data_IF_893303405385
#
_entry.id   IF_893303405385
#
_cell.length_a   1.000
_cell.length_b   1.000
_cell.length_c   1.000
_cell.angle_alpha   90.00
_cell.angle_beta   90.00
_cell.angle_gamma   90.00
#
_symmetry.space_group_name_H-M   'P 1'
#
loop_
_entity.id
_entity.type
_entity.pdbx_description
1 polymer ?
#
# COMPACT_ATOMS: atom_id res chain seq x y z
N UNK A 1 -13.54 -6.64 18.61
CA UNK A 1 -12.44 -5.45 18.75
C UNK A 1 -13.71 -4.47 19.45
N UNK A 2 -13.19 -3.69 20.52
CA UNK A 2 -13.80 -2.57 21.13
C UNK A 2 -13.65 -1.43 19.80
N UNK A 3 -14.98 -0.55 19.13
CA UNK A 3 -15.03 0.55 18.60
C UNK A 3 -14.06 1.44 19.00
N UNK A 4 -13.25 2.56 18.40
CA UNK A 4 -12.08 3.51 18.85
C UNK A 4 -12.09 4.45 17.57
N UNK A 5 -12.76 5.78 17.91
CA UNK A 5 -12.85 6.35 16.58
C UNK A 5 -11.60 7.28 16.44
N UNK A 6 -10.11 6.74 17.41
CA UNK A 6 -8.96 7.41 17.06
C UNK A 6 -8.20 6.52 16.30
N UNK A 7 -8.58 4.89 16.01
CA UNK A 7 -7.94 4.03 15.34
C UNK A 7 -8.80 4.02 14.10
N UNK A 8 -8.38 3.43 13.14
CA UNK A 8 -8.74 2.87 12.41
C UNK A 8 -9.29 1.68 12.00
N UNK A 9 -9.83 1.20 11.36
CA UNK A 9 -11.03 -0.18 11.03
C UNK A 9 -10.38 -1.41 11.02
N UNK A 10 -8.50 -1.77 10.55
CA UNK A 10 -7.95 -2.61 10.03
C UNK A 10 -7.82 -3.26 11.19
N UNK A 11 -7.43 -4.73 11.54
CA UNK A 11 -6.91 -5.41 12.12
C UNK A 11 -5.58 -5.66 12.19
N UNK A 12 -4.88 -5.48 10.18
CA UNK A 12 -3.60 -5.40 10.44
C UNK A 12 -3.61 -3.80 9.97
N UNK A 13 -2.50 -2.88 10.36
CA UNK A 13 -2.35 -1.29 9.70
C UNK A 13 -0.88 -1.41 9.70
N UNK A 14 -0.41 -1.18 8.94
CA UNK A 14 0.86 -0.96 8.14
C UNK A 14 1.09 0.63 9.14
N UNK A 15 3.01 0.53 9.89
CA UNK A 15 3.34 1.56 10.30
C UNK A 15 4.57 1.69 9.15
N UNK A 16 4.78 3.07 8.32
CA UNK A 16 5.71 3.25 7.46
C UNK A 16 6.44 4.62 7.69
N UNK A 17 7.73 4.12 8.02
CA UNK A 17 8.46 5.80 8.23
C UNK A 17 9.01 6.30 7.25
N UNK A 18 8.43 7.58 7.18
CA UNK A 18 8.77 8.83 6.09
C UNK A 18 10.03 10.01 6.77
N UNK A 19 10.85 10.59 6.05
CA UNK A 19 11.71 11.83 6.68
C UNK A 19 10.78 13.00 6.52
N UNK A 20 9.79 13.20 6.06
CA UNK A 20 8.77 14.50 6.15
C UNK A 20 7.52 13.24 5.95
N UNK A 21 6.82 13.71 6.90
CA UNK A 21 5.38 12.93 6.81
C UNK A 21 4.54 13.30 6.59
N UNK A 22 4.16 15.01 6.34
CA UNK A 22 3.63 15.60 5.39
C UNK A 22 3.65 15.53 4.19
N UNK A 23 4.78 15.99 3.98
CA UNK A 23 4.95 15.51 2.30
C UNK A 23 4.55 14.45 1.84
N UNK A 24 5.22 13.23 2.43
CA UNK A 24 4.47 11.95 2.30
C UNK A 24 2.96 11.63 1.86
N UNK A 25 2.61 12.13 3.01
CA UNK A 25 0.91 12.34 3.02
C UNK A 25 0.27 12.78 2.16
N UNK A 26 0.89 14.05 1.33
CA UNK A 26 0.23 15.02 0.31
C UNK A 26 0.66 14.08 -0.99
N UNK A 27 1.73 13.57 -0.74
CA UNK A 27 2.24 12.99 -2.48
C UNK A 27 1.75 11.31 -2.29
N UNK A 28 1.31 10.77 -1.46
CA UNK A 28 0.34 9.57 -1.46
C UNK A 28 -1.09 10.00 -2.04
N UNK A 29 -1.42 10.54 -1.30
CA UNK A 29 -2.93 11.40 -1.50
C UNK A 29 -3.48 11.71 -3.01
N UNK A 30 -1.96 12.79 -3.51
CA UNK A 30 -1.93 12.65 -5.04
C UNK A 30 -1.78 12.00 -6.08
N UNK A 31 -0.68 10.92 -6.04
CA UNK A 31 -0.49 9.36 -6.55
C UNK A 31 -1.19 8.45 -6.14
N UNK A 32 -1.77 7.86 -5.07
CA UNK A 32 -2.66 6.54 -5.21
C UNK A 32 -3.79 6.75 -4.52
N UNK A 33 -4.28 8.05 -4.51
CA UNK A 33 -6.14 8.60 -4.14
C UNK A 33 -6.17 8.72 -2.76
N UNK A 34 -5.43 8.37 -1.84
CA UNK A 34 -5.37 8.16 -0.46
C UNK A 34 -6.13 9.58 0.17
N UNK A 35 -6.49 9.27 1.36
CA UNK A 35 -7.21 10.46 1.96
C UNK A 35 -6.54 10.60 3.85
N UNK A 36 -6.63 11.94 4.38
CA UNK A 36 -6.38 12.33 5.33
C UNK A 36 -7.51 11.75 5.79
N UNK A 37 -7.15 10.75 7.20
CA UNK A 37 -8.27 10.80 8.26
C UNK A 37 -7.58 11.41 9.37
N UNK A 38 -6.43 11.62 9.99
CA UNK A 38 -5.81 12.48 11.19
C UNK A 38 -4.46 12.68 11.13
N UNK A 39 -3.85 13.52 11.51
CA UNK A 39 -2.80 14.07 11.78
C UNK A 39 -2.54 14.25 13.48
N UNK A 40 -0.97 13.39 13.72
CA UNK A 40 -0.46 14.11 15.63
C UNK A 40 -0.01 14.77 15.46
N UNK A 41 0.33 16.18 15.47
CA UNK A 41 1.14 16.96 15.60
C UNK A 41 1.81 16.70 14.17
N UNK A 42 3.15 16.82 14.27
CA UNK A 42 4.09 16.57 12.88
C UNK A 42 4.71 15.47 12.26
N UNK A 43 4.29 14.07 13.24
CA UNK A 43 5.23 13.01 13.98
C UNK A 43 4.27 12.13 13.14
N UNK A 44 2.99 11.92 13.30
CA UNK A 44 2.05 11.04 12.43
C UNK A 44 0.95 11.64 11.75
N UNK A 45 0.53 10.58 11.00
CA UNK A 45 -0.25 11.10 9.92
C UNK A 45 -1.09 9.50 9.61
N UNK A 46 -2.13 9.21 9.73
CA UNK A 46 -3.12 8.48 9.25
C UNK A 46 -4.02 8.39 7.86
N UNK A 47 -3.57 7.54 7.04
CA UNK A 47 -4.81 7.71 5.74
C UNK A 47 -5.49 6.68 5.71
N UNK A 48 -6.46 7.14 5.03
CA UNK A 48 -7.62 5.76 4.87
C UNK A 48 -7.17 5.87 3.66
N UNK A 49 -7.42 3.96 3.26
CA UNK A 49 -6.92 3.08 1.94
C UNK A 49 -7.89 2.32 1.92
N UNK A 50 -8.93 2.58 0.70
CA UNK A 50 -10.15 2.05 1.07
C UNK A 50 -10.92 1.67 1.73
N UNK A 51 -11.57 0.36 2.42
CA UNK A 51 -11.85 0.11 3.66
C UNK A 51 -10.85 0.02 4.87
N UNK A 52 -9.60 -0.13 4.48
CA UNK A 52 -8.15 -0.26 5.78
C UNK A 52 -7.25 1.54 5.97
N UNK A 53 -6.33 1.43 6.10
CA UNK A 53 -5.62 2.23 6.54
C UNK A 53 -4.14 1.81 6.21
N UNK A 54 -3.09 3.21 6.30
CA UNK A 54 -1.79 3.05 6.70
C UNK A 54 -1.94 4.38 7.76
N UNK A 55 -0.51 3.80 8.50
CA UNK A 55 -0.01 5.10 9.22
C UNK A 55 1.21 5.69 9.00
N UNK A 56 1.13 6.96 8.66
CA UNK A 56 3.04 7.32 8.46
C UNK A 56 3.33 8.09 9.35
N UNK A 57 4.68 7.30 9.72
CA UNK A 57 5.46 7.83 10.88
C UNK A 57 6.89 8.74 10.55
N UNK A 58 7.58 9.41 11.46
CA UNK A 58 8.42 10.13 11.39
C UNK A 58 9.52 9.09 11.51
N UNK A 59 10.55 9.11 10.33
CA UNK A 59 11.92 8.07 10.29
C UNK A 59 12.74 8.55 11.72
N UNK A 60 13.16 7.96 12.73
CA UNK A 60 14.04 8.13 13.62
C UNK A 60 15.00 8.37 13.16
N UNK A 61 15.92 9.40 13.72
CA UNK A 61 17.23 10.39 13.83
C UNK A 61 18.21 9.23 13.48
N UNK A 62 18.41 8.01 13.99
CA UNK A 62 19.24 6.46 14.34
C UNK A 62 18.85 5.28 13.24
N UNK A 63 18.16 5.46 12.33
CA UNK A 63 17.60 4.73 11.12
C UNK A 63 17.85 5.54 9.87
N UNK A 64 18.50 4.54 8.70
CA UNK A 64 18.44 4.79 7.68
C UNK A 64 17.29 4.63 6.43
N UNK A 65 17.10 5.43 5.96
CA UNK A 65 15.69 5.45 5.09
C UNK A 65 15.95 4.10 3.92
N UNK A 66 16.84 3.80 3.97
CA UNK A 66 17.21 2.55 3.05
C UNK A 66 16.90 0.96 3.78
N UNK A 67 17.07 0.89 5.15
CA UNK A 67 17.01 -0.16 6.21
C UNK A 67 15.13 -0.20 6.27
N UNK A 68 14.41 0.97 5.94
CA UNK A 68 13.24 0.70 6.17
C UNK A 68 12.57 0.50 4.60
N UNK A 69 13.12 1.39 3.74
CA UNK A 69 12.17 1.07 2.89
C UNK A 69 12.63 -0.72 1.99
N UNK A 70 13.95 -0.84 2.12
CA UNK A 70 14.53 -2.61 1.28
C UNK A 70 13.80 -3.37 1.86
N UNK A 71 12.79 -3.66 3.21
CA UNK A 71 12.56 -4.60 3.58
C UNK A 71 11.62 -4.91 3.74
N UNK A 72 10.50 -4.30 2.81
CA UNK A 72 9.07 -4.61 2.75
C UNK A 72 7.91 -3.69 1.96
N UNK A 73 7.17 -4.41 1.81
CA UNK A 73 6.31 -3.90 0.51
C UNK A 73 4.75 -4.14 1.03
N UNK A 74 4.01 -3.06 0.54
CA UNK A 74 2.37 -3.27 0.78
C UNK A 74 2.02 -3.63 -0.44
N UNK A 75 0.45 -4.27 0.01
CA UNK A 75 -0.33 -5.12 -1.65
C UNK A 75 -1.75 -4.60 -1.03
N UNK A 76 -2.05 -3.59 -1.83
CA UNK A 76 -3.19 -2.84 -1.61
C UNK A 76 -4.32 -3.45 -3.02
N UNK A 77 -5.65 -3.50 -2.26
CA UNK A 77 -6.70 -3.96 -3.64
C UNK A 77 -7.21 -2.61 -3.58
N UNK A 78 -7.34 -2.56 -5.32
CA UNK A 78 -8.06 -1.22 -5.92
C UNK A 78 -9.21 -1.92 -7.09
N UNK A 79 -10.19 -1.09 -7.19
CA UNK A 79 -11.62 -1.49 -8.02
C UNK A 79 -10.99 -1.41 -9.64
N UNK A 80 -9.52 -0.75 -10.25
CA UNK A 80 -9.30 -0.51 -11.32
C UNK A 80 -8.18 -0.19 -11.33
N UNK A 81 -7.59 -1.47 -11.50
CA UNK A 81 -5.66 -1.41 -11.63
C UNK A 81 -5.15 0.01 -12.45
N UNK A 82 -5.59 -0.31 -14.09
CA UNK A 82 -5.19 0.82 -14.85
C UNK A 82 -5.48 2.36 -14.83
N UNK A 83 -6.87 2.36 -14.53
CA UNK A 83 -6.44 3.88 -14.04
C UNK A 83 -5.75 4.38 -12.67
N UNK A 84 -5.98 3.26 -11.79
CA UNK A 84 -4.91 3.82 -10.60
C UNK A 84 -3.19 3.79 -10.94
N UNK A 85 -3.01 3.01 -11.94
CA UNK A 85 -1.43 3.05 -12.57
C UNK A 85 -1.28 4.30 -13.58
N UNK A 86 -2.54 4.77 -14.24
CA UNK A 86 -2.40 6.03 -15.00
C UNK A 86 -2.26 7.17 -13.98
N UNK A 87 -3.13 7.18 -12.58
CA UNK A 87 -3.02 7.93 -11.86
C UNK A 87 -1.71 8.43 -11.17
N UNK A 88 -1.16 7.09 -10.66
CA UNK A 88 0.58 7.16 -9.98
C UNK A 88 1.27 7.52 -11.41
N UNK A 89 1.52 7.42 -12.48
CA UNK A 89 2.26 7.60 -13.40
C UNK A 89 1.95 9.00 -14.04
N UNK A 90 1.29 9.76 -13.68
CA UNK A 90 0.87 11.04 -13.96
C UNK A 90 1.50 12.26 -12.69
N UNK A 91 1.33 11.38 -11.54
CA UNK A 91 2.18 11.87 -9.82
C UNK A 91 3.91 11.71 -10.32
N UNK A 92 4.15 11.03 -11.17
CA UNK A 92 5.42 11.02 -11.36
C UNK A 92 6.51 9.57 -10.68
N UNK A 93 5.61 8.59 -10.23
CA UNK A 93 5.96 7.88 -9.24
C UNK A 93 6.44 6.56 -10.16
N UNK A 94 7.78 5.93 -9.75
CA UNK A 94 8.30 5.16 -10.83
C UNK A 94 7.98 3.90 -10.54
N UNK A 95 7.55 3.90 -12.20
CA UNK A 95 6.89 2.19 -12.08
C UNK A 95 7.80 1.00 -12.13
N UNK A 96 7.76 0.63 -11.16
CA UNK A 96 8.48 -0.94 -11.51
C UNK A 96 8.36 -2.02 -12.39
N UNK A 97 6.95 -2.64 -12.17
CA UNK A 97 6.72 -3.22 -13.09
C UNK A 97 5.01 -2.47 -13.62
N UNK A 98 4.78 -3.04 -14.57
CA UNK A 98 3.45 -2.06 -15.22
C UNK A 98 2.35 -3.25 -15.10
N UNK A 99 0.95 -2.70 -15.35
CA UNK A 99 -0.04 -3.54 -15.33
C UNK A 99 -0.02 -4.95 -16.18
N UNK A 100 -0.11 -6.25 -15.37
CA UNK A 100 -0.34 -7.36 -16.05
C UNK A 100 -0.61 -8.17 -15.05
N UNK A 101 -1.70 -9.69 -16.54
CA UNK A 101 -2.84 -10.50 -15.45
C UNK A 101 -1.64 -11.36 -15.42
N UNK A 102 -2.45 -11.92 -13.96
CA UNK A 102 -1.75 -13.44 -13.63
C UNK A 102 -2.64 -14.50 -13.27
N UNK A 103 -2.07 -15.86 -13.07
CA UNK A 103 -3.46 -16.80 -13.20
C UNK A 103 -4.13 -17.26 -12.04
N UNK A 104 -3.87 -16.64 -11.14
CA UNK A 104 -4.54 -15.91 -9.78
C UNK A 104 -5.32 -15.54 -10.12
N UNK A 105 -5.66 -15.34 -11.20
CA UNK A 105 -7.57 -13.74 -11.23
C UNK A 105 -7.24 -12.16 -11.13
N UNK A 106 -5.81 -12.19 -11.17
CA UNK A 106 -5.88 -10.75 -10.68
C UNK A 106 -5.03 -9.95 -11.58
N UNK A 107 -4.86 -8.95 -11.46
CA UNK A 107 -4.54 -7.55 -12.17
C UNK A 107 -3.68 -6.73 -11.32
N UNK A 108 -2.37 -6.97 -11.60
CA UNK A 108 -1.53 -5.78 -10.73
C UNK A 108 -0.30 -5.61 -11.30
N UNK A 109 -0.09 -4.21 -10.60
CA UNK A 109 1.16 -3.55 -10.81
C UNK A 109 2.30 -2.97 -9.53
N UNK A 110 3.41 -2.93 -9.88
CA UNK A 110 4.10 -2.36 -8.75
C UNK A 110 4.47 -0.89 -9.03
N UNK A 111 4.68 -0.27 -8.28
CA UNK A 111 5.43 0.82 -8.21
C UNK A 111 6.23 1.08 -7.16
N UNK A 112 6.93 2.40 -7.05
CA UNK A 112 8.14 2.58 -5.48
C UNK A 112 7.52 4.43 -5.49
N UNK A 113 7.15 4.42 -4.53
CA UNK A 113 6.95 6.38 -3.83
C UNK A 113 8.50 6.73 -3.88
N UNK A 114 7.60 8.25 -3.04
CA UNK A 114 8.43 9.41 -3.13
C UNK A 114 9.87 8.84 -2.54
N UNK A 115 9.87 8.01 -1.88
CA UNK A 115 11.61 7.71 -1.22
C UNK A 115 12.08 6.24 -1.69
N UNK A 116 10.95 5.52 -2.86
CA UNK A 116 11.39 4.19 -3.57
C UNK A 116 10.54 3.19 -2.61
N UNK A 117 9.75 3.09 -1.34
CA UNK A 117 9.34 2.09 -0.83
C UNK A 117 8.00 1.44 -1.92
N UNK A 118 8.42 0.11 -2.20
CA UNK A 118 7.50 -0.45 -3.15
C UNK A 118 5.71 -0.45 -2.40
N UNK A 119 5.13 -0.87 -3.60
CA UNK A 119 3.74 -0.84 -3.39
C UNK A 119 3.48 -1.69 -4.39
N UNK A 120 2.39 -2.39 -4.12
CA UNK A 120 1.73 -3.59 -4.57
C UNK A 120 0.14 -3.37 -5.38
N UNK A 121 -0.55 -2.96 -6.21
CA UNK A 121 -1.81 -2.59 -6.42
C UNK A 121 -2.50 -3.70 -6.93
N UNK A 122 -3.92 -4.21 -6.62
CA UNK A 122 -4.22 -5.39 -7.12
C UNK A 122 -5.73 -5.53 -7.60
N UNK A 123 -6.45 -5.68 -8.58
CA UNK A 123 -7.52 -5.57 -9.04
C UNK A 123 -7.76 -7.11 -9.25
N UNK A 124 -9.06 -7.57 -8.50
CA UNK A 124 -9.45 -8.80 -9.04
C UNK A 124 -10.30 -8.59 -10.33
N UNK A 125 -9.98 -9.96 -11.37
CA UNK A 125 -10.46 -9.99 -12.44
C UNK A 125 -10.89 -11.14 -12.46
N UNK A 126 -10.83 -11.70 -12.18
CA UNK A 126 -11.59 -13.29 -12.00
C UNK A 126 -11.71 -14.13 -10.27
N UNK A 127 -12.76 -15.21 -10.45
CA UNK A 127 -12.62 -15.57 -9.26
C UNK A 127 -11.69 -17.14 -9.65
N UNK A 128 -10.60 -17.51 -9.29
CA UNK A 128 -9.73 -18.66 -9.58
C UNK A 128 -9.49 -19.16 -8.33
N UNK A 129 -10.14 -20.72 -8.19
CA UNK A 129 -9.47 -21.09 -7.01
C UNK A 129 -7.84 -21.38 -7.01
N UNK A 130 -7.33 -21.79 -5.91
CA UNK A 130 -6.01 -21.64 -5.76
C UNK A 130 -4.86 -22.99 -6.76
N UNK A 131 -6.03 -23.93 -7.11
CA UNK A 131 -5.96 -25.60 -7.25
C UNK A 131 -5.52 -24.93 -9.13
N UNK A 132 -6.68 -24.37 -9.48
CA UNK A 132 -6.80 -23.84 -11.05
C UNK A 132 -5.47 -23.44 -11.61
N UNK A 133 -4.80 -23.08 -10.93
CA UNK A 133 -3.19 -22.41 -11.33
C UNK A 133 -2.00 -23.11 -10.94
N UNK A 134 -2.05 -24.35 -10.06
CA UNK A 134 -0.83 -25.05 -9.19
C UNK A 134 -0.68 -24.56 -8.26
N UNK A 135 -1.85 -23.69 -7.48
CA UNK A 135 -1.52 -22.91 -6.13
C UNK A 135 -2.29 -24.18 -5.05
N UNK A 136 -2.00 -23.91 -3.52
CA UNK A 136 -2.48 -24.61 -2.56
C UNK A 136 -3.07 -23.78 -1.62
N UNK A 137 -4.24 -24.07 -1.38
CA UNK A 137 -5.32 -23.77 -0.09
C UNK A 137 -5.08 -24.34 1.36
N UNK A 138 -4.52 -23.57 2.34
CA UNK A 138 -4.49 -24.19 3.55
C UNK A 138 -4.11 -25.56 4.09
N UNK A 139 -3.42 -25.38 5.14
CA UNK A 139 -2.68 -26.86 5.63
C UNK A 139 -1.87 -27.82 4.98
N UNK A 140 -0.64 -26.77 4.67
CA UNK A 140 0.56 -27.40 3.51
C UNK A 140 1.40 -28.24 4.30
N UNK A 141 1.24 -28.19 5.45
CA UNK A 141 2.38 -28.71 6.71
C UNK A 141 1.99 -29.06 7.38
N UNK A 142 1.93 -30.16 7.26
CA UNK A 142 1.40 -32.02 8.38
C UNK A 142 2.46 -31.78 9.00
#
# INVERSE_FOLDING_TARGET
MRSNRSMPGGTVIPELAYPEVAEAAVWLCEAFGFTVRLAIADHRIQLNVGDGAVVLTRLANDVSLEAVVSGHAVMVRVEDTDAHHARARQAGAVIIGPPADFPYGERQYTVADLVGRRWTFSQSIADVAPEEWGGMSGEFWG
#
